data_IF_434193086742
#
_entry.id   IF_434193086742
#
_cell.length_a   1.000
_cell.length_b   1.000
_cell.length_c   1.000
_cell.angle_alpha   90.00
_cell.angle_beta   90.00
_cell.angle_gamma   90.00
#
_symmetry.space_group_name_H-M   'P 1'
#
loop_
_entity.id
_entity.type
_entity.pdbx_description
1 polymer ?
#
# COMPACT_ATOMS: atom_id res chain seq x y z
N UNK A 1 2.27 -25.21 6.61
CA UNK A 1 2.64 -23.86 6.61
C UNK A 1 4.34 -23.63 5.89
N UNK A 2 4.64 -23.46 4.71
CA UNK A 2 5.62 -23.37 4.02
C UNK A 2 6.33 -21.88 4.91
N UNK A 3 7.56 -21.96 4.77
CA UNK A 3 8.12 -20.70 5.52
C UNK A 3 7.60 -19.47 4.36
N UNK A 4 7.53 -19.72 2.89
CA UNK A 4 7.32 -18.46 1.80
C UNK A 4 5.66 -18.04 2.44
N UNK A 5 4.68 -19.03 2.83
CA UNK A 5 3.47 -19.05 3.49
C UNK A 5 3.47 -17.84 4.84
N UNK A 6 4.16 -18.15 5.51
CA UNK A 6 4.62 -17.46 6.96
C UNK A 6 4.88 -15.96 6.41
N UNK A 7 6.03 -15.72 5.08
CA UNK A 7 6.43 -14.46 5.25
C UNK A 7 4.95 -13.53 4.60
N UNK A 8 3.87 -14.07 3.46
CA UNK A 8 3.33 -13.86 2.86
C UNK A 8 1.68 -13.28 4.36
N UNK A 9 1.59 -14.35 5.17
CA UNK A 9 1.03 -13.72 6.42
C UNK A 9 1.27 -12.84 6.97
N UNK A 10 2.61 -12.30 7.22
CA UNK A 10 3.13 -11.52 7.57
C UNK A 10 3.21 -10.23 7.42
N UNK A 11 3.44 -9.62 6.08
CA UNK A 11 3.43 -8.58 5.00
C UNK A 11 1.75 -8.58 4.89
N UNK A 12 0.63 -9.63 5.13
CA UNK A 12 -0.81 -9.10 4.35
C UNK A 12 -0.83 -8.62 5.68
N UNK A 13 -0.82 -9.17 7.23
CA UNK A 13 -0.75 -8.52 8.27
C UNK A 13 -0.71 -7.15 8.84
N UNK A 14 0.95 -7.26 8.60
CA UNK A 14 1.10 -5.18 8.51
C UNK A 14 0.88 -4.71 8.00
N UNK A 15 0.77 -4.94 6.34
CA UNK A 15 0.09 -3.62 5.62
C UNK A 15 -1.29 -3.46 5.94
N UNK A 16 -1.80 -4.54 5.87
CA UNK A 16 -3.35 -4.02 7.01
C UNK A 16 -3.69 -3.73 7.60
N UNK A 17 -2.32 -3.85 8.94
CA UNK A 17 -2.89 -3.18 10.37
C UNK A 17 -2.27 -1.66 10.05
N UNK A 18 -1.28 -1.69 9.50
CA UNK A 18 -0.75 0.19 8.73
C UNK A 18 -1.90 0.96 8.46
N UNK A 19 -2.44 -0.16 6.74
CA UNK A 19 -3.65 0.71 6.34
C UNK A 19 -4.95 1.11 7.25
N UNK A 20 -5.58 -0.03 8.41
CA UNK A 20 -6.53 0.34 8.96
C UNK A 20 -5.74 1.73 9.96
N UNK A 21 -4.97 1.22 10.51
CA UNK A 21 -4.31 2.78 11.35
C UNK A 21 -4.35 3.90 10.80
N UNK A 22 -3.64 3.41 9.30
CA UNK A 22 -3.74 5.09 8.66
C UNK A 22 -4.90 6.14 8.54
N UNK A 23 -5.83 5.20 7.71
CA UNK A 23 -7.23 5.34 7.70
C UNK A 23 -8.07 6.32 8.70
N UNK A 24 -7.79 5.14 9.85
CA UNK A 24 -8.45 5.65 11.10
C UNK A 24 -7.93 7.12 11.79
N UNK A 25 -6.63 7.19 11.22
CA UNK A 25 -6.03 8.40 11.95
C UNK A 25 -5.66 9.70 11.02
N UNK A 26 -6.38 9.24 9.19
CA UNK A 26 -6.56 10.35 8.51
C UNK A 26 -8.32 10.73 8.54
N UNK A 27 -8.96 9.66 8.27
CA UNK A 27 -10.19 10.14 8.23
C UNK A 27 -11.14 10.10 9.65
N UNK A 28 -10.38 9.99 10.80
CA UNK A 28 -10.91 10.13 11.87
C UNK A 28 -11.89 9.59 12.24
N UNK A 29 -12.54 7.95 12.24
CA UNK A 29 -13.37 6.82 12.58
C UNK A 29 -12.80 6.32 13.74
N UNK A 30 -13.32 6.49 15.03
CA UNK A 30 -15.31 7.20 15.12
C UNK A 30 -15.54 8.54 15.47
N UNK A 31 -14.35 9.18 15.48
CA UNK A 31 -13.87 10.70 16.30
C UNK A 31 -13.57 12.06 15.42
N UNK A 32 -13.96 12.93 14.67
CA UNK A 32 -13.77 13.71 14.16
C UNK A 32 -11.69 14.26 14.58
N UNK A 33 -10.92 14.06 13.65
CA UNK A 33 -9.61 14.66 14.50
C UNK A 33 -9.51 15.99 13.43
N UNK A 34 -9.10 16.71 14.48
CA UNK A 34 -8.85 18.05 14.12
C UNK A 34 -7.10 17.95 12.91
N UNK A 35 -7.95 18.09 11.50
CA UNK A 35 -7.24 18.50 10.15
C UNK A 35 -6.12 19.50 10.31
N UNK A 36 -5.21 19.65 11.49
CA UNK A 36 -3.82 20.39 11.15
C UNK A 36 -3.24 19.63 10.05
N UNK A 37 -2.59 20.51 8.80
CA UNK A 37 -1.82 20.39 7.92
C UNK A 37 -0.32 19.61 8.82
N UNK A 38 -0.08 20.61 9.98
CA UNK A 38 0.93 19.64 10.58
C UNK A 38 0.85 18.15 10.99
N UNK A 39 -0.20 17.63 11.70
CA UNK A 39 -0.95 16.81 12.25
C UNK A 39 -0.66 15.87 10.92
N UNK A 40 -1.57 16.25 9.75
CA UNK A 40 -1.29 15.14 8.28
C UNK A 40 -0.37 14.48 7.35
N UNK A 41 0.67 16.12 8.06
CA UNK A 41 1.78 15.51 7.34
C UNK A 41 2.84 15.16 8.12
N UNK A 42 2.63 15.11 9.47
CA UNK A 42 3.45 14.18 10.39
C UNK A 42 3.18 12.79 10.70
N UNK A 43 1.30 12.66 10.37
CA UNK A 43 1.41 10.82 10.18
C UNK A 43 1.86 10.30 9.05
N UNK A 44 1.74 10.91 7.55
CA UNK A 44 1.88 10.81 6.35
C UNK A 44 2.99 10.04 6.33
N UNK A 45 4.49 11.07 7.30
CA UNK A 45 5.65 10.65 7.17
C UNK A 45 6.44 9.74 7.94
N UNK A 46 5.52 9.40 9.58
CA UNK A 46 5.56 8.09 10.45
C UNK A 46 4.94 6.94 9.50
N UNK A 47 3.64 6.92 9.06
CA UNK A 47 3.39 5.52 8.43
C UNK A 47 3.94 5.28 7.53
N UNK A 48 5.04 6.56 6.43
CA UNK A 48 5.59 5.89 5.34
C UNK A 48 6.98 5.40 5.84
N UNK A 49 7.32 5.92 6.58
CA UNK A 49 8.60 5.42 7.42
C UNK A 49 8.57 4.24 7.77
N UNK A 50 7.88 3.97 8.40
CA UNK A 50 7.56 2.72 9.30
C UNK A 50 7.20 1.13 8.05
N UNK A 51 6.25 1.80 7.08
CA UNK A 51 5.84 1.12 5.79
C UNK A 51 7.34 0.41 4.98
N UNK A 52 7.96 1.17 4.78
CA UNK A 52 9.30 0.99 4.75
C UNK A 52 10.79 0.61 5.11
N UNK A 53 10.35 0.80 6.57
CA UNK A 53 11.32 0.02 7.28
C UNK A 53 10.74 -1.47 7.57
N UNK A 54 9.77 -1.56 7.45
CA UNK A 54 9.01 -2.95 7.93
C UNK A 54 9.12 -3.80 6.48
N UNK A 55 8.57 -3.60 5.33
CA UNK A 55 9.01 -3.62 4.04
C UNK A 55 10.59 -4.62 3.92
N UNK A 56 11.31 -3.52 3.96
CA UNK A 56 12.82 -3.74 4.11
C UNK A 56 13.30 -4.76 5.13
N UNK A 57 12.73 -5.10 6.38
CA UNK A 57 13.26 -5.88 7.27
C UNK A 57 12.48 -7.12 6.94
N UNK A 58 11.02 -7.06 6.30
CA UNK A 58 10.50 -8.59 6.20
C UNK A 58 11.49 -9.07 4.63
N UNK A 59 11.91 -8.28 3.74
CA UNK A 59 12.58 -8.66 2.72
C UNK A 59 13.72 -9.32 3.07
N UNK A 60 14.66 -8.53 3.75
CA UNK A 60 15.77 -8.73 4.48
C UNK A 60 15.48 -10.19 5.35
N UNK A 61 14.66 -10.17 6.03
CA UNK A 61 14.84 -11.59 6.52
C UNK A 61 14.53 -13.09 5.56
N UNK A 62 13.59 -12.16 4.85
CA UNK A 62 13.22 -13.51 3.77
C UNK A 62 14.61 -13.81 2.95
N UNK A 63 15.58 -12.85 2.37
CA UNK A 63 16.21 -12.95 1.90
C UNK A 63 17.74 -13.80 2.37
N UNK A 64 17.84 -13.79 3.95
CA UNK A 64 18.89 -14.01 4.32
C UNK A 64 18.25 -15.75 4.48
N UNK A 65 17.33 -15.72 5.00
CA UNK A 65 16.81 -17.28 5.12
C UNK A 65 16.90 -18.08 3.81
N UNK A 66 16.40 -17.69 2.82
CA UNK A 66 16.79 -18.34 1.95
C UNK A 66 18.16 -18.63 1.26
N UNK A 67 19.33 -17.88 1.45
CA UNK A 67 20.44 -18.11 1.13
C UNK A 67 20.70 -19.74 1.84
N UNK A 68 20.38 -20.39 2.06
CA UNK A 68 20.64 -22.30 2.42
C UNK A 68 19.38 -23.15 2.09
N UNK A 69 18.52 -22.59 1.27
CA UNK A 69 17.50 -23.40 0.85
C UNK A 69 17.19 -23.41 -0.74
N UNK A 70 17.16 -24.38 -1.79
CA UNK A 70 16.55 -23.37 -3.00
C UNK A 70 15.27 -23.43 -3.29
N UNK A 71 14.81 -22.37 -3.27
CA UNK A 71 13.28 -21.75 -3.76
C UNK A 71 12.77 -22.91 -4.66
N UNK A 72 11.86 -23.48 -4.34
CA UNK A 72 10.92 -24.60 -4.97
C UNK A 72 10.60 -23.57 -6.18
N UNK A 73 10.54 -24.16 -7.17
CA UNK A 73 10.12 -23.78 -8.65
C UNK A 73 8.24 -22.90 -8.56
N UNK A 74 7.71 -23.67 -7.66
CA UNK A 74 6.62 -23.44 -7.12
C UNK A 74 6.51 -22.23 -6.55
N UNK A 75 7.12 -21.79 -5.46
CA UNK A 75 7.33 -20.31 -4.60
C UNK A 75 7.72 -19.58 -5.66
N UNK A 76 8.64 -19.82 -6.60
CA UNK A 76 9.02 -18.55 -7.42
C UNK A 76 7.77 -18.43 -8.65
N UNK A 77 6.94 -18.86 -8.59
CA UNK A 77 5.95 -18.96 -9.62
C UNK A 77 4.98 -18.10 -9.03
N UNK A 78 4.27 -18.70 -7.47
CA UNK A 78 3.34 -17.98 -6.85
C UNK A 78 3.89 -16.59 -6.73
N UNK A 79 5.10 -16.40 -6.00
CA UNK A 79 5.51 -14.73 -5.78
C UNK A 79 5.39 -14.22 -7.07
N UNK A 80 5.93 -14.66 -8.38
CA UNK A 80 6.05 -13.83 -9.36
C UNK A 80 4.32 -13.53 -9.83
N UNK A 81 3.69 -14.25 -9.36
CA UNK A 81 2.02 -14.05 -9.58
C UNK A 81 1.57 -12.93 -8.18
N UNK A 82 2.39 -12.82 -7.33
CA UNK A 82 1.72 -11.85 -6.32
C UNK A 82 1.97 -10.63 -6.95
N UNK A 83 3.43 -10.55 -7.45
CA UNK A 83 3.92 -9.01 -7.73
C UNK A 83 3.26 -8.33 -8.92
N UNK A 84 3.08 -9.18 -10.08
CA UNK A 84 2.36 -9.04 -11.30
C UNK A 84 0.87 -8.61 -10.83
N UNK A 85 -0.05 -9.19 -10.12
CA UNK A 85 -1.18 -8.72 -9.70
C UNK A 85 -1.51 -7.46 -9.29
N UNK A 86 0.28 -7.37 -7.80
CA UNK A 86 0.18 -5.62 -7.22
C UNK A 86 0.28 -4.66 -8.27
N UNK A 87 1.42 -5.20 -9.00
CA UNK A 87 2.09 -4.04 -10.45
C UNK A 87 1.11 -3.69 -11.02
N UNK A 88 0.02 -4.46 -11.47
CA UNK A 88 -1.58 -4.04 -12.02
C UNK A 88 -2.27 -3.16 -11.67
N UNK A 89 -2.41 -3.46 -10.24
CA UNK A 89 -2.84 -2.95 -9.10
C UNK A 89 -2.67 -1.83 -9.26
N UNK A 90 -1.63 -1.28 -8.60
CA UNK A 90 -0.66 -0.10 -8.53
C UNK A 90 -0.57 0.67 -9.30
N UNK A 91 -0.20 -0.17 -11.05
CA UNK A 91 -0.34 0.92 -12.15
C UNK A 91 -1.54 1.33 -12.64
N UNK A 92 -2.36 0.68 -12.21
CA UNK A 92 -4.17 0.91 -12.88
C UNK A 92 -4.73 2.44 -11.67
N UNK A 93 -4.56 2.10 -10.37
CA UNK A 93 -3.99 3.18 -9.56
C UNK A 93 -3.48 4.51 -9.40
N UNK A 94 -2.79 4.33 -10.22
CA UNK A 94 -1.62 5.45 -10.45
C UNK A 94 -2.20 6.05 -11.64
N UNK A 95 -2.61 5.33 -12.88
CA UNK A 95 -3.06 6.30 -13.84
C UNK A 95 -4.42 6.97 -13.74
N UNK A 96 -5.36 6.08 -12.51
CA UNK A 96 -6.63 6.46 -12.64
C UNK A 96 -6.50 8.09 -11.57
N UNK A 97 -5.59 8.07 -10.70
CA UNK A 97 -5.32 9.02 -10.01
C UNK A 97 -4.51 10.26 -10.66
N UNK A 98 -4.08 9.98 -11.68
CA UNK A 98 -3.16 10.85 -12.96
C UNK A 98 -4.49 12.15 -14.05
N UNK A 99 -5.04 10.48 -14.20
CA UNK A 99 -6.91 11.22 -14.65
C UNK A 99 -7.54 12.21 -14.01
N UNK A 100 -7.54 11.64 -12.81
CA UNK A 100 -8.88 12.48 -12.07
C UNK A 100 -7.81 13.71 -11.72
N UNK A 101 -6.70 14.08 -11.12
CA UNK A 101 -5.86 15.24 -11.14
C UNK A 101 -6.00 16.30 -12.56
N UNK A 102 -5.97 15.26 -13.55
CA UNK A 102 -6.66 16.19 -15.10
C UNK A 102 -7.31 17.33 -14.86
N UNK A 103 -8.50 16.08 -14.77
CA UNK A 103 -10.19 16.50 -14.71
C UNK A 103 -10.09 17.35 -13.55
N UNK A 104 -9.80 17.04 -12.21
CA UNK A 104 -9.67 18.36 -11.28
C UNK A 104 -9.34 19.66 -11.33
N UNK A 105 -8.18 19.41 -12.88
CA UNK A 105 -7.74 20.79 -12.70
C UNK A 105 -8.55 21.89 -14.12
N UNK A 106 -8.68 20.87 -14.97
CA UNK A 106 -9.85 21.23 -16.28
C UNK A 106 -10.88 22.26 -15.93
N UNK A 107 -11.36 21.43 -14.66
CA UNK A 107 -12.91 21.40 -14.33
C UNK A 107 -12.57 23.08 -13.32
N UNK A 108 -11.68 23.35 -12.69
CA UNK A 108 -11.24 24.06 -11.67
C UNK A 108 -11.13 25.11 -12.51
N UNK A 109 -10.01 25.08 -13.17
CA UNK A 109 -9.81 26.08 -14.51
C UNK A 109 -10.63 27.11 -15.40
N UNK A 110 -12.00 25.80 -15.51
CA UNK A 110 -12.65 26.39 -16.38
C UNK A 110 -13.96 27.02 -15.32
N UNK A 111 -14.44 26.71 -14.14
CA UNK A 111 -15.64 26.73 -13.35
C UNK A 111 -14.36 28.34 -12.46
N UNK A 112 -13.45 29.01 -12.85
CA UNK A 112 -12.56 29.53 -11.45
C UNK A 112 -12.66 29.51 -9.78
N UNK A 113 -13.39 28.39 -9.24
CA UNK A 113 -13.25 28.00 -8.54
C UNK A 113 -11.96 26.83 -8.05
N UNK A 114 -11.62 27.75 -6.62
CA UNK A 114 -10.45 26.87 -5.78
C UNK A 114 -10.68 25.81 -5.63
N UNK A 115 -9.50 24.58 -5.55
CA UNK A 115 -9.34 23.23 -5.37
C UNK A 115 -10.39 22.33 -4.34
N UNK A 116 -11.35 21.90 -5.24
CA UNK A 116 -12.51 20.75 -4.28
C UNK A 116 -11.81 20.10 -3.43
N UNK A 117 -10.78 19.84 -3.02
CA UNK A 117 -9.70 18.56 -2.13
C UNK A 117 -9.32 19.87 -0.89
N UNK A 118 -10.10 19.68 -0.11
CA UNK A 118 -9.91 20.79 1.42
C UNK A 118 -8.68 20.11 2.25
N UNK A 119 -8.17 18.76 1.91
CA UNK A 119 -7.27 18.00 2.54
C UNK A 119 -5.94 18.39 2.32
N UNK A 120 -5.18 19.26 2.62
CA UNK A 120 -3.79 19.23 2.67
C UNK A 120 -3.38 17.75 1.91
N UNK A 121 -2.26 17.66 1.03
CA UNK A 121 -1.36 16.68 0.52
C UNK A 121 -2.78 15.39 -0.09
N UNK A 122 -4.03 15.64 0.00
CA UNK A 122 -4.81 14.67 -0.30
C UNK A 122 -3.98 13.89 -1.62
N UNK A 123 -3.30 13.78 -2.54
CA UNK A 123 -2.94 13.17 -3.45
C UNK A 123 -1.65 12.40 -2.91
N UNK A 124 -0.77 13.00 -2.04
CA UNK A 124 0.19 12.05 -1.37
C UNK A 124 -0.52 11.26 -0.33
N UNK A 125 -1.49 11.28 0.07
CA UNK A 125 -2.57 10.56 1.46
C UNK A 125 -2.95 9.29 0.62
N UNK A 126 -3.53 9.84 -0.80
CA UNK A 126 -4.01 8.56 -1.81
C UNK A 126 -2.81 7.82 -2.32
N UNK A 127 -1.66 7.80 -2.54
CA UNK A 127 -1.18 7.42 -3.35
C UNK A 127 -0.29 6.62 -2.12
N UNK A 128 -0.42 6.89 -0.77
CA UNK A 128 0.31 6.29 0.13
C UNK A 128 -0.85 4.89 0.87
N UNK A 129 -1.88 5.08 0.36
CA UNK A 129 -3.16 3.98 0.17
C UNK A 129 -3.16 3.53 -0.72
N UNK A 130 -2.63 3.54 -2.16
CA UNK A 130 -2.52 2.85 -2.77
C UNK A 130 -1.12 1.44 -2.93
N UNK A 131 -0.29 2.65 -2.44
CA UNK A 131 0.89 1.80 -2.02
C UNK A 131 0.94 0.41 -1.30
N UNK A 132 -0.08 0.72 -0.19
CA UNK A 132 -0.31 -0.44 0.82
C UNK A 132 -1.50 -1.16 0.28
N UNK A 133 -2.03 -0.59 0.06
CA UNK A 133 -3.25 -1.46 -1.18
C UNK A 133 -2.25 -2.73 -2.19
N UNK A 134 -1.66 -2.12 -2.43
CA UNK A 134 -0.73 -3.01 -3.86
C UNK A 134 -0.14 -4.43 -2.65
N UNK A 135 0.63 -3.91 -1.51
CA UNK A 135 0.78 -4.78 -0.78
C UNK A 135 0.56 -5.90 -0.58
N UNK A 136 -0.68 -5.49 -0.04
CA UNK A 136 -1.94 -6.28 0.47
C UNK A 136 -2.68 -7.39 -0.51
N UNK A 137 -2.53 -7.02 -1.93
CA UNK A 137 -2.89 -7.60 -2.98
C UNK A 137 -1.52 -8.31 -2.97
N UNK A 138 -0.79 -7.97 -3.28
CA UNK A 138 0.51 -9.21 -3.44
C UNK A 138 0.33 -9.98 -2.68
N UNK A 139 0.50 -10.31 -1.11
CA UNK A 139 0.38 -11.13 -0.35
C UNK A 139 -0.89 -11.87 -0.08
N UNK A 140 -1.60 -11.50 -0.89
CA UNK A 140 -3.38 -12.33 -0.33
C UNK A 140 -3.41 -12.65 -1.78
N UNK A 141 -2.48 -12.49 -2.86
CA UNK A 141 -2.65 -13.29 -4.01
C UNK A 141 -1.43 -14.66 -4.08
N UNK A 142 -0.34 -14.25 -3.36
CA UNK A 142 0.59 -15.00 -3.05
C UNK A 142 -0.39 -16.18 -1.68
N UNK A 143 -1.20 -16.06 -0.97
CA UNK A 143 -1.92 -16.98 0.34
C UNK A 143 -2.98 -17.79 -0.65
N UNK A 144 -3.36 -17.28 -1.73
CA UNK A 144 -4.62 -17.52 -2.10
C UNK A 144 -3.69 -19.12 -2.87
N UNK A 145 -2.61 -18.76 -3.86
CA UNK A 145 -1.83 -19.66 -4.31
C UNK A 145 -1.53 -20.87 -3.52
N UNK A 146 -0.90 -20.64 -1.77
CA UNK A 146 -0.51 -21.01 -1.54
C UNK A 146 -1.51 -22.32 -1.21
N UNK A 147 -2.63 -21.93 -0.71
CA UNK A 147 -4.25 -22.43 -0.29
C UNK A 147 -4.64 -23.32 -1.22
N UNK A 148 -4.46 -23.55 -2.65
CA UNK A 148 -5.14 -24.03 -4.07
C UNK A 148 -4.34 -25.13 -4.43
N UNK A 149 -3.37 -25.48 -3.71
CA UNK A 149 -2.30 -26.02 -4.36
C UNK A 149 -1.04 -26.95 -3.71
#
# INVERSE_FOLDING_TARGET
MSRQEIYAWSSLATSSVLLIFYLTAVYGWPVPIESSEEYLSGILWKVLGIAVVVELILDTMHSLQVGGVSKDERDVRIESKGYRNAYYVLAGALVAVMVHLFISDMVTTAAGQDRYLSVPFATVHVLLVILLGASIIKSSTQLYYYNKG
#
